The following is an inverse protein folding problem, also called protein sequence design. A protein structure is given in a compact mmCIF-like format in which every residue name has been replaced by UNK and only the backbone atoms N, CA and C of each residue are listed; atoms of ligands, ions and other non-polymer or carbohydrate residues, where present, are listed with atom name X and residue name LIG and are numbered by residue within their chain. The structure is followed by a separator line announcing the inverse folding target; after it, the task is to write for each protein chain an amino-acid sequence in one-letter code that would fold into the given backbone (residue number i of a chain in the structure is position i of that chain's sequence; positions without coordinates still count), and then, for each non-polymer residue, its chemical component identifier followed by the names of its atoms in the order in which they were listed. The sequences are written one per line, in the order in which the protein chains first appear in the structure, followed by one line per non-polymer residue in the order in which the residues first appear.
data_IF_292433887710
#
_entry.id   IF_292433887710
#
_cell.length_a   1.000
_cell.length_b   1.000
_cell.length_c   1.000
_cell.angle_alpha   90.00
_cell.angle_beta   90.00
_cell.angle_gamma   90.00
#
_symmetry.space_group_name_H-M   'P 1'
#
loop_
_entity.id
_entity.type
_entity.pdbx_description
1 polymer ?
#
# COMPACT_ATOMS: atom_id res chain seq x y z
N UNK A 1 19.03 -50.08 -44.33
CA UNK A 1 18.88 -49.42 -43.44
C UNK A 1 18.30 -47.54 -44.01
N UNK A 2 17.18 -47.65 -43.21
CA UNK A 2 16.67 -46.34 -43.49
C UNK A 2 15.87 -45.57 -42.03
N UNK A 3 16.88 -44.71 -41.58
CA UNK A 3 16.67 -44.19 -40.22
C UNK A 3 15.54 -43.06 -40.36
N UNK A 4 14.74 -42.93 -39.26
CA UNK A 4 13.21 -42.32 -39.21
C UNK A 4 12.86 -40.94 -38.88
N UNK A 5 12.08 -40.27 -39.24
CA UNK A 5 11.83 -39.00 -39.26
C UNK A 5 11.40 -38.89 -37.54
N UNK A 6 12.08 -38.06 -36.66
CA UNK A 6 11.43 -37.50 -35.63
C UNK A 6 10.83 -36.36 -35.77
N UNK A 7 9.49 -36.51 -35.68
CA UNK A 7 8.10 -35.47 -35.29
C UNK A 7 7.94 -34.87 -34.12
N UNK A 8 7.85 -33.41 -33.57
CA UNK A 8 7.14 -33.44 -32.33
C UNK A 8 7.84 -31.99 -31.64
N UNK A 9 8.33 -31.32 -32.32
CA UNK A 9 8.26 -29.79 -31.35
C UNK A 9 7.21 -28.98 -31.16
N UNK A 10 7.08 -29.19 -29.51
CA UNK A 10 5.64 -28.05 -29.41
C UNK A 10 5.60 -26.52 -29.77
N UNK A 11 4.82 -25.93 -30.25
CA UNK A 11 4.28 -24.96 -30.78
C UNK A 11 4.71 -24.36 -29.46
N UNK A 12 5.33 -23.17 -30.05
CA UNK A 12 5.60 -22.20 -28.63
C UNK A 12 4.39 -21.28 -28.76
N UNK A 13 3.97 -20.97 -27.36
CA UNK A 13 2.73 -19.75 -26.74
C UNK A 13 2.48 -18.77 -27.44
N UNK A 14 1.39 -18.72 -27.58
CA UNK A 14 1.08 -17.46 -28.46
C UNK A 14 0.98 -15.73 -27.72
N UNK A 15 1.81 -15.06 -28.38
CA UNK A 15 1.85 -13.71 -28.35
C UNK A 15 0.60 -13.33 -27.79
N UNK A 16 0.71 -12.99 -26.54
CA UNK A 16 -0.96 -12.21 -26.09
C UNK A 16 -0.31 -10.57 -26.37
N UNK A 17 -1.39 -10.50 -27.84
CA UNK A 17 -1.70 -8.71 -27.40
C UNK A 17 -2.57 -7.75 -26.13
N UNK A 18 -1.30 -7.42 -25.61
CA UNK A 18 -1.92 -6.55 -25.21
C UNK A 18 -3.01 -5.26 -25.43
N UNK A 19 -4.09 -5.25 -25.35
CA UNK A 19 -4.79 -4.14 -25.89
C UNK A 19 -4.69 -2.69 -25.68
N UNK A 20 -4.06 -2.37 -24.78
CA UNK A 20 -3.40 -1.33 -24.57
C UNK A 20 -2.45 -0.24 -24.35
N UNK A 21 -2.01 0.60 -24.70
CA UNK A 21 0.10 0.84 -25.20
C UNK A 21 0.39 0.38 -22.97
N UNK A 22 1.25 0.20 -22.96
CA UNK A 22 1.99 -0.34 -22.09
C UNK A 22 1.56 1.44 -20.83
N UNK A 23 1.37 1.12 -19.79
CA UNK A 23 1.32 2.26 -19.01
C UNK A 23 2.48 2.47 -18.23
N UNK A 24 3.40 3.83 -19.16
CA UNK A 24 4.38 4.39 -18.86
C UNK A 24 4.52 5.50 -17.91
N UNK A 25 3.25 5.62 -17.36
CA UNK A 25 3.16 6.89 -16.15
C UNK A 25 1.80 6.41 -15.46
N UNK A 26 1.86 7.30 -14.31
CA UNK A 26 0.76 6.70 -13.63
C UNK A 26 -0.25 7.93 -14.04
N UNK A 27 -2.13 6.65 -14.15
CA UNK A 27 -2.93 7.60 -14.69
C UNK A 27 -3.46 8.85 -13.92
N UNK A 28 -4.12 9.94 -13.79
CA UNK A 28 -5.11 10.55 -13.30
C UNK A 28 -6.06 10.26 -12.62
N UNK A 29 -6.83 10.52 -12.04
CA UNK A 29 -8.12 10.97 -11.65
C UNK A 29 -9.21 10.15 -12.86
N UNK A 30 -9.25 11.21 -13.92
CA UNK A 30 -9.75 11.18 -14.85
C UNK A 30 -9.16 10.06 -15.66
N UNK A 31 -8.05 10.01 -16.23
CA UNK A 31 -7.26 9.31 -16.61
C UNK A 31 -8.20 7.45 -16.76
N UNK A 32 -8.07 7.67 -15.06
CA UNK A 32 -8.26 6.06 -14.61
C UNK A 32 -9.88 5.94 -14.82
N UNK A 33 -10.97 6.62 -14.81
CA UNK A 33 -12.31 6.78 -15.26
C UNK A 33 -12.44 6.72 -16.80
N UNK A 34 -12.17 7.50 -17.29
CA UNK A 34 -12.14 7.18 -18.84
C UNK A 34 -11.29 6.01 -19.33
N UNK A 35 -10.25 5.27 -19.13
CA UNK A 35 -9.58 4.43 -19.28
C UNK A 35 -10.64 3.12 -19.24
N UNK A 36 -11.06 2.57 -17.64
CA UNK A 36 -12.26 1.67 -16.97
C UNK A 36 -13.41 2.00 -18.21
N UNK A 37 -13.92 2.92 -18.47
CA UNK A 37 -15.23 3.10 -19.07
C UNK A 37 -15.17 2.70 -20.78
N UNK A 38 -13.85 3.27 -21.22
CA UNK A 38 -13.60 2.56 -22.19
C UNK A 38 -13.38 1.14 -22.34
N UNK A 39 -13.16 0.67 -21.67
CA UNK A 39 -12.93 -0.76 -21.28
C UNK A 39 -13.95 -1.37 -21.42
N UNK A 40 -14.68 -1.10 -21.17
CA UNK A 40 -16.61 -1.74 -20.61
C UNK A 40 -17.18 -1.16 -22.04
N UNK A 41 -16.86 -0.03 -22.74
CA UNK A 41 -17.50 -0.24 -24.02
C UNK A 41 -16.91 -1.21 -24.77
N UNK A 42 -15.66 -1.68 -24.92
CA UNK A 42 -15.41 -2.85 -25.60
C UNK A 42 -15.66 -3.94 -25.31
N UNK A 43 -16.32 -4.10 -24.41
CA UNK A 43 -15.83 -5.27 -23.92
C UNK A 43 -17.75 -5.34 -22.75
N UNK A 44 -18.76 -4.92 -23.07
CA UNK A 44 -19.99 -5.09 -22.63
C UNK A 44 -20.48 -6.46 -22.21
N UNK A 45 -20.47 -7.20 -22.50
CA UNK A 45 -20.90 -8.75 -22.36
C UNK A 45 -20.44 -8.92 -20.86
N UNK A 46 -18.99 -8.38 -20.97
CA UNK A 46 -17.96 -8.80 -19.35
C UNK A 46 -17.48 -8.09 -18.56
N UNK A 47 -17.76 -6.89 -18.61
CA UNK A 47 -17.48 -5.64 -17.60
C UNK A 47 -18.46 -4.60 -17.70
N UNK A 48 -18.64 -4.56 -16.44
CA UNK A 48 -19.50 -3.60 -15.82
C UNK A 48 -18.25 -2.02 -14.89
N UNK A 49 -19.11 -1.28 -14.97
CA UNK A 49 -18.78 0.13 -14.28
C UNK A 49 -19.61 0.47 -13.44
N UNK A 50 -19.49 0.80 -12.25
CA UNK A 50 -20.37 1.48 -11.40
C UNK A 50 -19.83 2.17 -10.26
N UNK A 51 -20.78 3.19 -10.17
CA UNK A 51 -20.45 4.29 -8.65
C UNK A 51 -20.24 3.31 -7.53
N UNK A 52 -19.85 3.34 -6.32
CA UNK A 52 -19.85 2.62 -5.48
C UNK A 52 -20.08 3.68 -3.95
N UNK A 53 -20.00 4.66 -4.36
CA UNK A 53 -19.29 6.02 -3.21
C UNK A 53 -19.16 7.08 -3.79
N UNK A 54 -19.35 8.11 -3.21
CA UNK A 54 -18.84 9.84 -3.47
C UNK A 54 -17.57 9.99 -3.02
N UNK A 55 -16.50 10.79 -2.53
CA UNK A 55 -15.53 11.18 -2.11
C UNK A 55 -16.06 12.38 -1.31
N UNK A 56 -15.38 12.81 -0.38
CA UNK A 56 -15.77 13.87 0.35
C UNK A 56 -15.96 15.26 -0.51
N UNK A 57 -15.01 15.35 -1.49
CA UNK A 57 -14.89 16.07 -2.53
C UNK A 57 -16.02 16.21 -3.53
N UNK A 58 -16.95 15.15 -3.90
CA UNK A 58 -17.50 14.72 -4.89
C UNK A 58 -17.34 14.05 -5.38
N UNK A 59 -15.52 13.60 -5.88
CA UNK A 59 -15.48 12.69 -6.57
C UNK A 59 -15.81 11.34 -6.80
N UNK A 60 -16.49 10.69 -7.68
CA UNK A 60 -17.47 9.54 -8.15
C UNK A 60 -16.09 8.01 -7.59
N UNK A 61 -16.45 6.89 -6.83
CA UNK A 61 -15.80 5.74 -6.31
C UNK A 61 -15.87 5.19 -7.34
N UNK A 62 -15.41 4.69 -8.32
CA UNK A 62 -15.77 3.81 -9.23
C UNK A 62 -14.93 2.17 -9.14
N UNK A 63 -16.20 1.11 -9.14
CA UNK A 63 -16.21 -0.08 -9.41
C UNK A 63 -15.77 -0.68 -10.71
N UNK A 64 -15.05 -1.08 -11.27
CA UNK A 64 -14.98 -2.00 -12.19
C UNK A 64 -14.92 -3.26 -11.90
N UNK A 65 -16.05 -4.30 -12.59
CA UNK A 65 -16.02 -5.57 -12.43
C UNK A 65 -15.74 -6.33 -13.80
N UNK A 66 -14.88 -7.25 -13.72
CA UNK A 66 -15.07 -7.83 -14.71
C UNK A 66 -15.48 -9.85 -14.57
N UNK A 67 -15.88 -10.41 -15.44
CA UNK A 67 -16.18 -11.44 -15.54
C UNK A 67 -17.76 -11.93 -14.50
N UNK A 68 -18.24 -13.15 -14.08
CA UNK A 68 -19.56 -13.41 -14.12
C UNK A 68 -19.44 -15.04 -13.09
N UNK A 69 -18.39 -14.83 -12.40
CA UNK A 69 -18.30 -16.03 -11.40
C UNK A 69 -19.05 -15.51 -10.14
N UNK A 70 -19.44 -16.32 -9.43
CA UNK A 70 -20.14 -16.46 -8.24
C UNK A 70 -19.23 -15.80 -7.12
N UNK A 71 -17.77 -16.24 -7.21
CA UNK A 71 -16.92 -16.17 -6.18
C UNK A 71 -16.28 -14.51 -6.15
N UNK A 72 -16.21 -13.77 -5.53
CA UNK A 72 -15.32 -12.33 -5.46
C UNK A 72 -14.45 -11.87 -5.13
N UNK A 73 -13.51 -11.42 -6.28
CA UNK A 73 -12.31 -11.39 -5.77
C UNK A 73 -12.18 -8.95 -5.34
N UNK A 74 -12.05 -8.59 -4.65
CA UNK A 74 -11.83 -7.59 -4.17
C UNK A 74 -10.71 -6.81 -4.43
N UNK A 75 -10.10 -6.04 -5.50
CA UNK A 75 -8.87 -5.12 -5.25
C UNK A 75 -9.21 -3.94 -5.68
N UNK A 76 -8.33 -2.89 -4.41
CA UNK A 76 -8.55 -1.67 -3.82
C UNK A 76 -7.50 -1.16 -4.43
N UNK A 77 -7.83 -0.02 -5.10
CA UNK A 77 -6.66 0.61 -5.77
C UNK A 77 -6.29 2.46 -4.64
N UNK A 78 -5.26 2.89 -4.68
CA UNK A 78 -5.50 4.17 -4.31
C UNK A 78 -5.88 4.30 -2.92
N UNK A 79 -5.63 3.41 -1.87
CA UNK A 79 -6.36 3.72 -0.67
C UNK A 79 -5.27 5.08 0.49
N UNK A 80 -3.80 5.14 -0.48
CA UNK A 80 -3.34 6.44 0.11
C UNK A 80 -2.99 7.36 -1.05
N UNK A 81 -2.98 8.39 -1.02
CA UNK A 81 -3.09 9.37 -2.12
C UNK A 81 -1.38 9.41 -2.95
N UNK A 82 -1.01 9.38 -1.81
CA UNK A 82 0.26 9.60 -2.78
C UNK A 82 0.81 8.14 -3.47
N UNK A 83 0.55 7.05 -3.87
CA UNK A 83 0.24 5.80 -3.78
C UNK A 83 0.12 4.97 -5.02
N UNK A 84 0.30 6.33 -6.01
CA UNK A 84 -0.56 5.90 -7.61
C UNK A 84 -0.35 4.68 -8.36
N UNK A 85 0.59 3.58 -8.25
CA UNK A 85 0.61 2.61 -8.62
C UNK A 85 -0.40 1.99 -8.83
N UNK A 86 -1.39 1.50 -8.09
CA UNK A 86 -2.18 0.78 -7.57
C UNK A 86 -3.44 1.14 -8.75
N UNK A 87 -3.64 2.55 -8.95
CA UNK A 87 -4.36 2.71 -10.28
C UNK A 87 -4.34 2.25 -11.50
N UNK A 88 -2.89 2.12 -11.77
CA UNK A 88 -2.51 1.22 -13.14
C UNK A 88 -2.67 -0.25 -13.05
N UNK A 89 -2.41 -0.72 -11.81
CA UNK A 89 -2.38 -2.27 -11.46
C UNK A 89 -3.90 -2.66 -11.87
N UNK A 90 -5.02 -1.98 -10.93
CA UNK A 90 -6.06 -2.34 -11.29
C UNK A 90 -6.70 -2.67 -12.89
N UNK A 91 -6.34 -1.29 -14.19
CA UNK A 91 -6.65 -1.46 -15.09
C UNK A 91 -5.74 -2.95 -15.61
N UNK A 92 -4.03 -2.91 -15.61
CA UNK A 92 -3.98 -4.02 -15.69
C UNK A 92 -4.38 -5.58 -15.61
N UNK A 93 -4.85 -5.34 -14.57
CA UNK A 93 -5.63 -6.70 -13.85
C UNK A 93 -6.86 -7.07 -14.70
N UNK A 94 -8.03 -5.86 -15.02
CA UNK A 94 -8.84 -5.91 -15.56
C UNK A 94 -8.60 -6.31 -17.18
N UNK A 95 -7.32 -6.35 -17.96
CA UNK A 95 -7.32 -6.35 -19.05
C UNK A 95 -6.70 -8.24 -19.29
N UNK A 96 -6.19 -8.67 -17.78
CA UNK A 96 -5.45 -10.35 -18.10
C UNK A 96 -6.68 -10.31 -18.02
N UNK A 97 -7.96 -10.37 -16.87
CA UNK A 97 -8.81 -10.96 -16.48
C UNK A 97 -9.76 -10.95 -17.63
N UNK A 98 -10.06 -9.79 -18.43
CA UNK A 98 -10.77 -10.12 -19.95
C UNK A 98 -10.09 -11.12 -21.07
N UNK A 99 -8.76 -11.31 -20.55
CA UNK A 99 -7.66 -12.12 -21.54
C UNK A 99 -8.04 -13.56 -21.77
N UNK A 100 -8.19 -13.80 -20.19
CA UNK A 100 -7.74 -14.83 -19.79
C UNK A 100 -8.83 -15.59 -19.18
N UNK A 101 -9.84 -16.76 -19.81
CA UNK A 101 -11.06 -17.06 -19.12
C UNK A 101 -10.77 -17.69 -17.45
N UNK A 102 -9.13 -18.54 -17.63
CA UNK A 102 -8.97 -18.78 -16.46
C UNK A 102 -8.85 -18.25 -15.51
N UNK A 103 -9.08 -17.22 -15.22
CA UNK A 103 -9.09 -15.67 -14.39
C UNK A 103 -10.16 -15.57 -13.93
N UNK A 104 -11.58 -15.78 -14.68
CA UNK A 104 -12.68 -15.32 -14.30
C UNK A 104 -13.54 -16.82 -14.38
N UNK A 105 -14.09 -17.38 -15.57
CA UNK A 105 -14.82 -18.28 -15.74
C UNK A 105 -14.51 -19.77 -14.89
N UNK A 106 -12.72 -19.95 -15.64
CA UNK A 106 -12.34 -21.40 -14.62
C UNK A 106 -12.14 -21.16 -13.34
N UNK A 107 -11.74 -19.97 -12.89
CA UNK A 107 -11.69 -20.05 -11.63
C UNK A 107 -12.90 -19.77 -10.71
N UNK A 108 -14.32 -19.73 -11.43
CA UNK A 108 -15.60 -19.46 -10.94
C UNK A 108 -15.93 -17.88 -10.65
N UNK A 109 -14.75 -17.00 -10.82
CA UNK A 109 -14.42 -15.68 -10.57
C UNK A 109 -15.10 -14.58 -10.74
N UNK A 110 -15.16 -13.33 -10.03
CA UNK A 110 -15.37 -12.13 -10.88
C UNK A 110 -14.62 -11.47 -9.97
N UNK A 111 -13.66 -10.38 -10.77
CA UNK A 111 -12.96 -9.41 -9.90
C UNK A 111 -13.82 -8.47 -10.08
N UNK A 112 -13.55 -7.50 -9.22
CA UNK A 112 -14.06 -6.19 -8.66
C UNK A 112 -13.05 -5.06 -8.06
N UNK A 113 -12.83 -4.00 -8.65
CA UNK A 113 -11.48 -3.07 -9.23
C UNK A 113 -11.97 -2.33 -8.59
N UNK A 114 -11.70 -1.56 -7.53
CA UNK A 114 -12.01 -0.04 -7.06
C UNK A 114 -10.90 0.46 -7.70
N UNK A 115 -10.79 1.77 -8.51
CA UNK A 115 -10.04 2.73 -9.39
C UNK A 115 -9.15 3.37 -8.25
N UNK A 116 -10.14 3.78 -7.70
CA UNK A 116 -9.05 4.88 -6.41
C UNK A 116 -10.10 5.16 -4.95
N UNK A 117 -9.98 4.71 -3.58
CA UNK A 117 -10.27 5.26 -2.87
C UNK A 117 -10.24 6.55 -1.94
N UNK A 118 -9.10 7.20 -1.93
CA UNK A 118 -8.89 8.47 -1.98
C UNK A 118 -8.52 9.27 -3.30
N UNK A 119 -9.92 9.25 -3.67
CA UNK A 119 -9.60 10.22 -5.33
C UNK A 119 -9.06 11.85 -4.92
N UNK A 120 -9.16 12.10 -3.94
CA UNK A 120 -9.27 14.04 -3.47
C UNK A 120 -7.89 14.24 -3.33
N UNK A 121 -7.27 12.85 -2.30
CA UNK A 121 -5.76 13.08 -2.55
C UNK A 121 -4.80 13.11 -3.63
N UNK A 122 -5.46 12.19 -4.21
CA UNK A 122 -4.75 11.51 -5.76
C UNK A 122 -4.90 12.52 -6.40
N UNK A 123 -5.92 13.22 -6.83
CA UNK A 123 -5.60 14.88 -7.20
C UNK A 123 -5.00 15.87 -6.94
N UNK A 124 -4.24 15.88 -5.51
CA UNK A 124 -3.78 16.78 -5.17
C UNK A 124 -1.94 16.51 -5.37
N UNK A 125 -2.07 15.07 -6.22
CA UNK A 125 -0.64 14.49 -6.71
C UNK A 125 -0.54 14.67 -8.30
N UNK A 126 -1.85 15.06 -8.53
CA UNK A 126 -1.31 14.92 -10.22
C UNK A 126 -0.32 15.89 -10.67
N UNK A 127 -0.27 16.88 -9.92
CA UNK A 127 1.26 17.81 -9.99
C UNK A 127 2.55 17.06 -10.64
N UNK A 128 2.96 15.38 -9.87
CA UNK A 128 3.83 15.15 -10.21
C UNK A 128 3.54 13.68 -11.28
N UNK A 129 2.11 13.09 -10.88
CA UNK A 129 2.04 11.54 -12.04
C UNK A 129 2.60 11.87 -12.76
N UNK A 130 2.84 12.52 -14.10
CA UNK A 130 3.28 12.45 -15.15
C UNK A 130 5.07 12.44 -15.72
N UNK A 131 5.57 12.46 -14.76
CA UNK A 131 6.98 12.71 -14.37
C UNK A 131 7.54 14.23 -15.13
N UNK A 132 9.08 14.57 -14.54
CA UNK A 132 10.07 13.21 -14.44
C UNK A 132 10.10 12.82 -13.13
N UNK A 133 10.39 11.71 -12.78
CA UNK A 133 10.21 11.15 -11.77
C UNK A 133 11.10 11.35 -11.19
N UNK A 134 11.91 12.32 -10.39
CA UNK A 134 13.30 12.45 -8.98
C UNK A 134 12.40 12.65 -8.25
N UNK A 135 13.14 12.46 -7.30
CA UNK A 135 13.23 12.66 -5.55
C UNK A 135 12.91 13.86 -5.26
N UNK A 136 13.48 15.20 -5.45
CA UNK A 136 12.99 16.22 -5.28
C UNK A 136 11.78 17.26 -5.89
N UNK A 137 11.32 16.56 -7.29
CA UNK A 137 10.16 16.99 -7.49
C UNK A 137 8.86 15.89 -6.99
N UNK A 138 8.78 14.62 -6.28
CA UNK A 138 8.22 14.29 -5.95
C UNK A 138 7.92 14.61 -4.58
N UNK A 139 8.88 14.95 -3.47
CA UNK A 139 8.49 15.49 -2.75
C UNK A 139 8.09 16.89 -2.13
N UNK A 140 8.31 17.76 -3.41
CA UNK A 140 7.90 19.25 -3.47
C UNK A 140 6.29 19.23 -3.93
N UNK A 141 6.18 18.02 -4.13
CA UNK A 141 4.41 17.61 -4.95
C UNK A 141 3.24 16.89 -4.17
N UNK A 142 4.38 16.50 -3.00
CA UNK A 142 3.61 14.97 -2.75
C UNK A 142 2.55 15.45 -1.20
N UNK A 143 1.56 14.48 -1.36
CA UNK A 143 -0.03 14.97 -0.70
C UNK A 143 -0.27 13.41 -0.30
N UNK A 144 -0.44 13.54 1.06
CA UNK A 144 -1.07 12.31 1.79
C UNK A 144 -1.52 13.39 2.75
N UNK A 145 -3.19 12.55 2.98
CA UNK A 145 -3.56 13.38 4.31
C UNK A 145 -3.16 13.01 5.31
N UNK A 146 -3.83 13.86 6.84
CA UNK A 146 -3.62 13.53 7.82
C UNK A 146 -4.19 11.86 8.58
N UNK A 147 -3.40 11.55 9.32
CA UNK A 147 -4.18 10.30 9.24
C UNK A 147 -5.25 9.50 9.71
N UNK A 148 -6.09 10.49 10.34
CA UNK A 148 -7.72 10.55 10.52
C UNK A 148 -8.25 10.95 9.24
N UNK A 149 -7.95 11.30 8.27
CA UNK A 149 -8.28 11.86 6.99
C UNK A 149 -7.99 10.87 5.66
N UNK A 150 -7.40 9.35 6.17
CA UNK A 150 -6.80 8.72 5.00
C UNK A 150 -8.19 6.83 5.32
N UNK A 151 -8.47 6.65 4.04
CA UNK A 151 -9.86 6.04 4.62
C UNK A 151 -9.33 4.71 4.61
N UNK A 152 -8.69 3.93 5.34
CA UNK A 152 -8.02 2.57 5.33
C UNK A 152 -8.31 2.23 6.93
N UNK A 153 -8.04 3.56 7.59
CA UNK A 153 -7.70 3.36 9.52
C UNK A 153 -9.27 3.29 9.62
N UNK A 154 -9.51 2.77 10.76
CA UNK A 154 -10.28 2.77 11.99
C UNK A 154 -9.84 3.14 12.55
N UNK A 155 -9.08 3.64 13.68
CA UNK A 155 -8.81 3.83 15.24
C UNK A 155 -10.18 3.65 16.25
N UNK A 156 -11.08 4.10 15.48
CA UNK A 156 -12.77 4.04 16.78
C UNK A 156 -13.69 3.30 16.32
N UNK A 157 -12.73 1.89 15.41
CA UNK A 157 -13.86 0.71 14.55
C UNK A 157 -14.94 1.32 13.56
N UNK A 158 -15.57 0.20 12.99
CA UNK A 158 -16.27 0.22 11.84
C UNK A 158 -17.55 0.90 11.85
N UNK A 159 -18.21 1.04 13.11
CA UNK A 159 -19.49 1.73 13.70
C UNK A 159 -19.69 3.00 13.81
N UNK A 160 -18.09 3.56 13.96
CA UNK A 160 -17.93 5.11 14.45
C UNK A 160 -17.06 5.76 12.51
N UNK A 161 -17.85 4.98 11.81
CA UNK A 161 -16.96 5.68 10.38
C UNK A 161 -17.63 6.88 9.72
N UNK A 162 -16.92 8.07 10.03
CA UNK A 162 -17.02 9.16 9.28
C UNK A 162 -17.24 9.51 7.90
N UNK A 163 -15.25 9.17 7.53
CA UNK A 163 -15.20 9.71 5.71
C UNK A 163 -16.08 8.27 4.89
N UNK A 164 -16.60 9.12 3.96
CA UNK A 164 -17.61 8.77 3.13
C UNK A 164 -16.73 7.42 2.32
N UNK A 165 -15.82 7.77 2.05
CA UNK A 165 -14.60 6.86 1.43
C UNK A 165 -15.03 5.54 1.80
N UNK A 166 -14.62 5.73 2.97
CA UNK A 166 -14.22 4.56 4.04
C UNK A 166 -15.54 3.72 4.32
N UNK A 167 -16.54 4.39 4.21
CA UNK A 167 -18.13 3.99 4.12
C UNK A 167 -18.46 2.97 3.19
N UNK A 168 -17.90 3.69 2.12
CA UNK A 168 -18.52 3.20 0.75
C UNK A 168 -17.46 1.97 0.69
N UNK A 169 -16.32 1.70 1.07
CA UNK A 169 -15.16 0.69 0.93
C UNK A 169 -15.51 -0.62 1.97
N UNK A 170 -16.14 -0.28 3.31
CA UNK A 170 -17.13 -0.90 4.15
C UNK A 170 -18.41 -1.87 3.31
N UNK A 171 -19.19 -0.94 2.62
CA UNK A 171 -20.10 -1.53 2.28
C UNK A 171 -20.07 -2.25 1.34
N UNK A 172 -18.84 -1.78 0.11
CA UNK A 172 -18.60 -2.51 -1.08
C UNK A 172 -17.85 -4.28 -0.53
N UNK A 173 -17.23 -4.33 0.93
CA UNK A 173 -16.67 -5.15 1.43
C UNK A 173 -18.49 -6.38 2.08
N UNK A 174 -18.95 -5.53 2.18
CA UNK A 174 -20.29 -6.41 2.87
C UNK A 174 -21.24 -6.72 1.81
N UNK A 175 -21.49 -5.87 0.89
CA UNK A 175 -22.22 -6.46 -0.77
C UNK A 175 -21.40 -7.82 -1.21
N UNK A 176 -20.22 -7.82 -1.34
CA UNK A 176 -19.34 -8.55 -1.99
C UNK A 176 -18.73 -9.66 -1.27
N UNK A 177 -18.91 -9.93 -0.24
CA UNK A 177 -18.30 -10.84 0.97
C UNK A 177 -17.24 -11.59 0.19
N UNK A 178 -16.17 -10.58 -0.23
CA UNK A 178 -14.85 -11.64 -1.14
C UNK A 178 -14.51 -12.61 -0.42
N UNK A 179 -14.02 -13.64 -1.24
CA UNK A 179 -13.14 -14.31 -1.03
C UNK A 179 -11.80 -14.30 -0.86
N UNK A 180 -10.91 -13.26 -1.47
CA UNK A 180 -9.90 -12.41 -1.40
C UNK A 180 -10.29 -10.73 -1.17
N UNK A 181 -9.26 -10.02 -0.60
CA UNK A 181 -9.36 -8.38 -0.69
C UNK A 181 -7.75 -8.46 -1.42
N UNK A 182 -7.47 -7.92 -2.09
CA UNK A 182 -6.30 -7.35 -2.07
C UNK A 182 -5.93 -5.76 -1.99
N UNK A 183 -5.54 -5.08 -0.74
CA UNK A 183 -5.14 -3.69 -1.18
C UNK A 183 -4.09 -3.21 -1.79
N UNK A 184 -3.86 -2.48 -2.65
CA UNK A 184 -2.64 -1.85 -3.41
C UNK A 184 -1.88 -0.75 -2.79
N UNK A 185 -0.98 -0.70 -2.31
CA UNK A 185 -0.06 0.51 -1.74
C UNK A 185 1.07 0.87 -2.61
N UNK A 186 1.86 1.00 -2.06
CA UNK A 186 3.13 2.22 -3.08
C UNK A 186 4.10 2.57 -1.66
N UNK A 187 5.23 1.83 -2.03
CA UNK A 187 6.50 2.43 -0.54
C UNK A 187 7.44 3.61 -1.66
N UNK A 188 7.32 4.67 -1.31
CA UNK A 188 7.68 5.94 -1.67
C UNK A 188 9.56 5.08 -2.03
N UNK A 189 9.93 4.79 -1.43
CA UNK A 189 11.84 4.75 -0.95
C UNK A 189 11.94 3.54 -0.36
N UNK A 190 12.36 2.39 -0.54
CA UNK A 190 12.43 1.02 -0.10
C UNK A 190 12.47 -0.21 -1.11
N UNK A 191 11.68 -1.85 -0.47
CA UNK A 191 11.63 -2.47 -0.99
C UNK A 191 9.97 -3.00 -1.13
N UNK A 192 9.71 -3.82 -2.32
CA UNK A 192 8.62 -4.61 -2.39
C UNK A 192 8.31 -6.00 -1.25
N UNK A 193 6.71 -5.93 -0.83
CA UNK A 193 6.71 -6.68 0.27
C UNK A 193 5.02 -7.29 0.68
N UNK A 194 4.68 -7.88 0.81
CA UNK A 194 3.47 -8.45 1.00
C UNK A 194 2.88 -8.47 2.74
N UNK A 195 1.61 -8.14 3.26
CA UNK A 195 1.10 -8.61 4.31
C UNK A 195 -0.53 -9.37 4.04
N UNK A 196 -0.36 -9.93 5.18
CA UNK A 196 -1.53 -11.43 5.03
C UNK A 196 -2.29 -11.21 6.22
N UNK A 197 -3.62 -11.04 5.73
CA UNK A 197 -4.46 -11.73 7.14
C UNK A 197 -3.98 -13.80 7.25
N UNK A 198 -4.07 -14.04 6.29
CA UNK A 198 -4.05 -15.70 6.08
C UNK A 198 -2.65 -15.81 5.57
N UNK A 199 -2.35 -17.36 6.23
CA UNK A 199 -1.06 -17.36 5.98
C UNK A 199 -1.19 -18.38 4.49
N UNK A 200 -0.66 -18.13 3.44
CA UNK A 200 -0.84 -18.66 1.94
C UNK A 200 0.66 -19.28 1.50
N UNK A 201 1.01 -20.92 2.26
CA UNK A 201 1.89 -21.26 1.52
C UNK A 201 2.44 -21.21 0.40
N UNK A 202 4.06 -21.01 -0.01
CA UNK A 202 4.64 -21.10 -1.28
C UNK A 202 4.61 -19.35 -1.76
N UNK A 203 3.59 -18.27 -0.65
CA UNK A 203 3.90 -17.20 -1.64
C UNK A 203 5.37 -16.34 -1.33
N UNK A 204 6.06 -16.61 -0.31
CA UNK A 204 7.14 -16.00 -0.30
C UNK A 204 8.03 -16.33 -1.63
N UNK A 205 8.56 -17.23 -1.72
CA UNK A 205 9.03 -17.68 -3.18
C UNK A 205 8.58 -17.39 -4.52
N UNK A 206 7.25 -16.97 -4.17
CA UNK A 206 6.55 -16.62 -5.74
C UNK A 206 6.75 -15.10 -5.95
N UNK A 207 7.04 -14.55 -4.60
CA UNK A 207 7.35 -12.74 -4.64
C UNK A 207 8.46 -12.77 -4.83
N UNK A 208 9.62 -13.70 -4.71
CA UNK A 208 10.87 -13.17 -4.76
C UNK A 208 11.14 -13.92 -6.39
N UNK A 209 10.62 -14.56 -6.88
CA UNK A 209 10.53 -14.70 -8.45
C UNK A 209 10.39 -13.58 -9.30
N UNK A 210 9.14 -12.58 -8.83
CA UNK A 210 8.52 -11.77 -9.41
C UNK A 210 9.32 -10.43 -9.28
N UNK A 211 10.14 -10.49 -8.03
CA UNK A 211 10.64 -9.50 -7.55
C UNK A 211 12.36 -9.43 -8.17
N UNK A 212 12.27 -10.49 -8.34
CA UNK A 212 13.82 -10.53 -9.00
C UNK A 212 14.16 -10.75 -10.43
N UNK A 213 12.59 -11.22 -11.28
CA UNK A 213 12.52 -10.69 -12.54
C UNK A 213 12.26 -9.25 -12.66
N UNK A 214 11.86 -8.65 -12.48
CA UNK A 214 11.56 -6.93 -12.61
C UNK A 214 12.27 -6.41 -11.80
N UNK A 215 13.68 -6.89 -11.48
CA UNK A 215 14.81 -6.21 -10.56
C UNK A 215 14.18 -5.34 -9.44
N UNK A 216 12.93 -5.60 -8.82
CA UNK A 216 12.49 -4.93 -7.48
C UNK A 216 13.53 -5.50 -6.34
N UNK A 217 13.83 -4.70 -5.06
CA UNK A 217 14.15 -4.98 -3.91
C UNK A 217 13.42 -5.54 -2.97
N UNK A 218 13.63 -6.86 -2.11
CA UNK A 218 12.49 -6.93 -1.49
C UNK A 218 12.52 -6.38 0.11
N UNK A 219 11.87 -5.95 0.38
CA UNK A 219 11.97 -5.12 1.58
C UNK A 219 12.08 -6.58 3.38
N UNK A 220 12.95 -6.81 4.02
CA UNK A 220 13.17 -7.83 4.66
C UNK A 220 12.62 -7.52 6.00
N UNK A 221 12.61 -6.32 6.06
CA UNK A 221 11.88 -5.63 7.50
C UNK A 221 11.01 -4.62 7.30
N UNK A 222 10.30 -4.20 7.04
CA UNK A 222 9.72 -2.87 7.03
C UNK A 222 9.47 -2.36 7.94
N UNK A 223 9.33 -1.06 8.17
CA UNK A 223 8.92 -0.40 9.44
C UNK A 223 7.52 -0.70 9.62
N UNK A 224 6.59 -0.36 8.73
CA UNK A 224 5.52 -0.66 8.75
C UNK A 224 5.01 -1.71 9.60
N UNK A 225 5.97 -2.89 9.57
CA UNK A 225 5.55 -4.27 10.00
C UNK A 225 6.98 -4.71 10.99
N UNK A 226 7.18 -3.63 11.67
CA UNK A 226 8.34 -4.28 12.62
C UNK A 226 8.40 -5.12 13.41
N UNK A 227 7.23 -5.03 14.11
CA UNK A 227 6.38 -6.24 15.11
C UNK A 227 5.96 -7.29 14.72
N UNK A 228 5.29 -7.24 13.64
CA UNK A 228 4.59 -8.83 13.12
C UNK A 228 5.49 -9.82 12.84
N UNK A 229 4.93 -10.89 12.99
CA UNK A 229 5.24 -12.19 12.65
C UNK A 229 5.47 -11.83 11.18
N UNK A 230 6.53 -13.00 10.53
CA UNK A 230 6.99 -12.95 9.36
C UNK A 230 6.62 -14.27 9.09
N UNK A 231 5.91 -14.19 8.07
CA UNK A 231 5.75 -15.40 7.40
C UNK A 231 6.55 -16.24 6.02
N UNK A 232 7.80 -15.53 5.67
CA UNK A 232 8.78 -15.26 5.15
C UNK A 232 9.56 -14.10 4.35
N UNK A 233 10.60 -14.18 3.51
CA UNK A 233 11.43 -13.25 3.50
C UNK A 233 10.32 -12.23 2.59
N UNK A 234 10.00 -10.94 3.17
CA UNK A 234 9.44 -10.27 3.01
C UNK A 234 7.66 -10.68 2.72
N UNK A 235 7.23 -11.28 3.35
CA UNK A 235 6.11 -12.14 3.51
C UNK A 235 5.71 -11.56 5.03
N UNK A 236 4.66 -10.93 5.40
CA UNK A 236 4.59 -10.37 6.82
C UNK A 236 2.87 -10.81 6.96
N UNK A 237 2.63 -11.53 8.54
CA UNK A 237 1.58 -11.66 9.15
C UNK A 237 1.17 -10.49 9.68
N UNK A 238 -0.23 -9.65 9.00
CA UNK A 238 -0.93 -8.84 9.67
C UNK A 238 -1.32 -9.07 11.02
N UNK A 239 -1.37 -8.68 12.23
CA UNK A 239 -2.13 -9.04 13.32
C UNK A 239 -3.41 -8.59 13.99
N UNK A 240 -4.25 -9.58 14.15
CA UNK A 240 -5.68 -9.26 14.69
C UNK A 240 -5.25 -7.90 15.24
N UNK A 241 -6.36 -6.92 14.91
CA UNK A 241 -6.91 -5.58 15.29
C UNK A 241 -6.89 -5.97 16.64
N UNK A 242 -5.97 -4.82 17.52
CA UNK A 242 -5.79 -4.28 18.87
C UNK A 242 -6.68 -2.85 19.22
N UNK A 243 -7.23 -2.53 19.96
CA UNK A 243 -7.71 -1.43 20.45
C UNK A 243 -6.64 -1.06 21.14
N UNK A 244 -6.17 0.41 20.89
CA UNK A 244 -4.88 0.99 20.97
C UNK A 244 -5.14 2.56 21.18
N UNK A 245 -4.58 3.41 21.40
CA UNK A 245 -4.13 4.81 21.05
C UNK A 245 -3.77 5.03 20.25
N UNK A 246 -4.14 6.25 19.23
CA UNK A 246 -3.43 6.74 17.79
C UNK A 246 -2.42 6.75 17.45
N UNK A 247 -1.66 6.95 18.67
CA UNK A 247 -0.02 7.39 18.54
C UNK A 247 0.62 5.41 18.23
N UNK A 248 0.10 4.64 18.83
CA UNK A 248 0.61 3.25 18.37
C UNK A 248 0.20 2.83 17.06
N UNK A 249 -1.45 3.27 16.72
CA UNK A 249 -2.39 3.10 15.57
C UNK A 249 -1.21 3.60 14.35
N UNK A 250 -0.58 4.81 14.67
CA UNK A 250 0.08 5.38 13.50
C UNK A 250 1.41 5.07 13.46
N UNK A 251 1.61 3.93 14.38
CA UNK A 251 3.71 3.66 14.52
C UNK A 251 3.48 2.08 14.23
N UNK A 252 2.64 1.24 14.62
CA UNK A 252 2.70 -0.14 14.72
C UNK A 252 1.96 -1.08 13.55
N UNK A 253 0.94 -0.01 12.80
CA UNK A 253 0.03 -0.09 11.76
C UNK A 253 -1.17 -1.16 12.28
N UNK A 254 -1.16 -1.32 13.59
CA UNK A 254 -1.87 -2.43 14.10
C UNK A 254 -2.94 -1.98 15.06
N UNK A 255 -3.88 -0.99 14.96
CA UNK A 255 -5.26 -0.68 14.85
C UNK A 255 -5.93 -1.35 13.65
N UNK A 256 -7.62 -1.21 14.35
CA UNK A 256 -8.64 -1.80 13.50
C UNK A 256 -8.26 -1.19 11.99
N UNK A 257 -8.72 -1.52 10.96
CA UNK A 257 -8.51 -1.13 9.55
C UNK A 257 -9.46 -1.85 8.87
N UNK A 258 -9.90 -1.25 7.64
CA UNK A 258 -10.70 -1.75 6.83
C UNK A 258 -10.41 -2.93 6.02
N UNK A 259 -8.92 -3.50 6.20
CA UNK A 259 -7.95 -4.41 5.42
C UNK A 259 -9.02 -6.13 6.50
N UNK A 260 -9.23 -5.75 7.85
CA UNK A 260 -9.60 -6.82 8.93
C UNK A 260 -10.96 -6.94 9.16
N UNK A 261 -11.92 -6.24 8.19
CA UNK A 261 -12.94 -5.67 8.33
C UNK A 261 -13.96 -6.96 7.65
N UNK A 262 -13.74 -7.48 6.30
CA UNK A 262 -14.25 -8.92 5.62
C UNK A 262 -13.66 -10.28 6.04
N UNK A 263 -12.56 -10.20 7.05
CA UNK A 263 -11.83 -11.29 7.96
C UNK A 263 -13.52 -12.49 8.20
N UNK A 264 -14.75 -11.70 8.72
CA UNK A 264 -15.49 -12.42 9.47
C UNK A 264 -16.48 -13.16 8.05
N UNK A 265 -15.87 -12.77 6.75
CA UNK A 265 -16.69 -13.58 5.62
C UNK A 265 -15.64 -14.54 5.41
N UNK A 266 -14.56 -15.09 6.35
CA UNK A 266 -13.42 -15.76 5.93
C UNK A 266 -12.76 -15.24 4.37
N UNK A 267 -12.66 -14.22 4.58
CA UNK A 267 -11.61 -13.42 3.66
C UNK A 267 -10.36 -13.25 3.96
N UNK A 268 -9.85 -13.83 2.59
CA UNK A 268 -7.96 -13.57 2.78
C UNK A 268 -7.76 -12.37 2.33
N UNK A 269 -7.15 -11.28 3.53
CA UNK A 269 -6.84 -9.98 2.40
C UNK A 269 -5.59 -10.04 2.49
N UNK A 270 -5.04 -9.35 1.87
CA UNK A 270 -3.49 -9.07 1.11
C UNK A 270 -3.13 -7.82 0.73
N UNK A 271 -2.41 -7.39 1.28
CA UNK A 271 -1.59 -5.72 1.24
C UNK A 271 -0.80 -6.20 0.16
N UNK A 272 -0.38 -5.76 -0.82
CA UNK A 272 0.63 -5.58 -1.51
C UNK A 272 1.39 -4.31 -2.27
N UNK A 273 2.68 -4.39 -1.29
CA UNK A 273 3.50 -3.24 -1.61
C UNK A 273 4.35 -2.85 -2.83
N UNK A 274 4.37 -2.18 -3.47
CA UNK A 274 5.32 -1.91 -4.44
C UNK A 274 6.29 -0.77 -4.73
N UNK A 275 7.57 -0.51 -4.96
CA UNK A 275 8.03 0.72 -4.28
C UNK A 275 8.80 1.36 -5.64
N UNK A 276 8.04 2.65 -5.58
CA UNK A 276 9.09 3.46 -6.29
C UNK A 276 10.32 3.84 -6.66
N UNK A 277 11.25 4.21 -5.78
CA UNK A 277 12.38 3.92 -5.67
C UNK A 277 12.67 2.67 -4.97
N UNK A 278 13.61 1.69 -5.53
CA UNK A 278 13.96 0.99 -4.89
C UNK A 278 15.71 0.88 -4.09
N UNK A 279 15.69 0.16 -3.07
CA UNK A 279 16.98 0.31 -2.24
C UNK A 279 17.51 -0.99 -2.42
N UNK A 280 18.77 -1.42 -2.42
CA UNK A 280 18.96 -3.12 -2.35
C UNK A 280 19.23 -3.17 -1.20
N UNK A 281 19.52 -2.39 0.11
CA UNK A 281 20.30 -2.87 1.02
C UNK A 281 18.71 -3.29 2.21
N UNK A 282 18.06 -3.08 1.72
CA UNK A 282 16.82 -3.53 2.03
C UNK A 282 16.38 -5.07 2.19
N UNK A 283 17.24 -5.94 1.17
CA UNK A 283 17.42 -7.39 1.07
C UNK A 283 18.51 -7.76 1.66
N UNK A 284 18.89 -7.41 2.62
CA UNK A 284 20.08 -7.50 3.35
C UNK A 284 19.35 -8.27 4.58
N UNK A 285 19.50 -9.52 5.12
CA UNK A 285 19.46 -10.20 5.87
C UNK A 285 19.82 -10.37 6.32
N UNK A 286 21.69 -9.85 6.55
CA UNK A 286 22.50 -10.17 7.68
C UNK A 286 22.59 -9.53 9.17
N UNK A 287 22.94 -10.31 10.09
CA UNK A 287 23.17 -9.74 11.09
C UNK A 287 23.99 -8.50 11.08
N UNK A 288 23.59 -7.40 12.02
CA UNK A 288 24.25 -6.04 11.66
C UNK A 288 25.56 -5.90 12.76
N UNK A 289 26.58 -5.45 11.74
CA UNK A 289 27.67 -5.52 12.60
C UNK A 289 27.67 -4.50 14.22
N UNK A 290 26.70 -3.19 13.55
CA UNK A 290 26.89 -2.47 15.10
C UNK A 290 25.38 -1.85 15.42
N UNK A 291 24.28 -2.66 15.83
CA UNK A 291 22.63 -1.91 15.42
C UNK A 291 22.44 -0.60 16.40
N UNK A 292 23.43 -1.05 17.68
CA UNK A 292 22.92 0.41 18.61
C UNK A 292 23.70 1.85 17.86
N UNK A 293 24.99 1.95 17.24
CA UNK A 293 25.55 2.72 16.72
C UNK A 293 24.81 3.33 15.52
N UNK A 294 24.07 2.37 14.50
CA UNK A 294 23.21 2.84 13.80
C UNK A 294 21.85 3.37 14.12
N UNK A 295 21.14 2.44 15.04
CA UNK A 295 20.04 3.26 15.60
C UNK A 295 20.01 5.02 16.19
N UNK A 296 21.16 5.11 17.33
CA UNK A 296 21.91 6.27 17.92
C UNK A 296 21.73 7.32 16.64
N UNK A 297 22.09 6.98 15.30
CA UNK A 297 22.54 7.40 14.06
C UNK A 297 21.10 8.28 13.72
N UNK A 298 19.91 7.39 13.49
CA UNK A 298 18.86 7.74 12.71
C UNK A 298 17.92 8.32 14.01
N UNK A 299 17.93 7.98 15.24
CA UNK A 299 17.19 8.71 16.10
C UNK A 299 17.81 9.97 16.37
N UNK A 300 18.84 10.45 16.50
CA UNK A 300 19.52 11.51 16.65
C UNK A 300 19.33 12.23 15.32
N UNK A 301 19.18 11.98 14.13
CA UNK A 301 18.84 12.33 12.64
C UNK A 301 17.36 12.63 12.54
N UNK A 302 16.30 12.34 12.86
CA UNK A 302 15.14 12.63 12.64
C UNK A 302 14.71 12.95 14.02
N UNK A 303 15.46 13.35 15.09
CA UNK A 303 14.84 14.21 16.22
C UNK A 303 15.73 15.64 16.03
N UNK A 304 16.78 15.95 15.35
CA UNK A 304 17.29 17.13 14.84
C UNK A 304 16.36 17.36 13.50
N UNK A 305 16.68 16.68 12.85
CA UNK A 305 15.95 17.14 11.74
C UNK A 305 13.77 17.55 11.93
N UNK A 306 13.37 17.10 13.03
CA UNK A 306 12.28 17.32 13.30
C UNK A 306 12.08 18.47 13.57
N UNK A 307 13.09 19.01 15.09
CA UNK A 307 13.19 19.73 15.50
C UNK A 307 13.32 21.15 14.26
N UNK A 308 14.05 20.86 13.34
CA UNK A 308 14.52 22.04 12.65
C UNK A 308 13.21 21.98 11.61
N UNK A 309 12.36 21.50 11.32
CA UNK A 309 11.36 21.67 10.89
C UNK A 309 10.07 22.35 11.53
N UNK A 310 10.17 21.84 13.01
CA UNK A 310 9.44 23.01 13.80
C UNK A 310 9.38 24.11 13.62
N UNK A 311 10.92 24.49 14.04
CA UNK A 311 11.50 25.85 13.94
C UNK A 311 10.67 26.93 12.54
N UNK A 312 11.03 26.28 11.05
CA UNK A 312 10.67 26.40 9.96
C UNK A 312 8.67 26.45 10.18
N UNK A 313 8.48 25.58 10.59
CA UNK A 313 6.35 25.45 10.66
C UNK A 313 6.33 26.48 11.49
N UNK A 314 6.82 27.17 12.72
CA UNK A 314 6.28 28.09 13.48
C UNK A 314 6.86 29.78 13.07
N UNK A 315 7.80 29.66 12.20
CA UNK A 315 8.05 30.96 11.41
C UNK A 315 7.23 31.09 10.20
N UNK A 316 6.12 29.82 9.46
CA UNK A 316 5.70 30.38 8.34
C UNK A 316 3.80 30.53 8.94
N UNK A 317 3.78 29.49 9.65
CA UNK A 317 2.23 29.34 10.44
C UNK A 317 1.76 30.68 10.38
N UNK A 318 1.83 32.18 10.68
CA UNK A 318 1.12 32.76 10.91
C UNK A 318 0.83 33.64 9.56
N UNK A 319 1.32 33.43 8.65
CA UNK A 319 1.21 33.61 7.19
C UNK A 319 0.54 32.77 5.76
N UNK A 320 0.76 31.37 6.19
CA UNK A 320 0.29 30.46 5.55
C UNK A 320 -1.34 29.93 6.22
N UNK A 321 -2.03 30.34 7.32
CA UNK A 321 -3.53 29.38 7.51
C UNK A 321 -4.25 30.42 6.87
N UNK A 322 -4.19 31.66 5.85
CA UNK A 322 -5.12 32.37 5.18
C UNK A 322 -5.09 31.91 3.69
N UNK A 323 -3.99 30.84 3.48
CA UNK A 323 -3.82 30.23 2.07
C UNK A 323 -5.29 29.45 1.79
N UNK A 324 -5.61 29.35 0.70
CA UNK A 324 -6.99 27.85 0.29
C UNK A 324 -6.56 26.78 0.36
N UNK A 325 -7.22 25.93 1.28
CA UNK A 325 -6.94 24.69 1.50
C UNK A 325 -6.03 24.64 2.53
N UNK A 326 -5.64 25.54 3.05
CA UNK A 326 -4.25 25.72 4.15
C UNK A 326 -4.60 24.67 4.83
N UNK A 327 -5.45 23.74 5.75
CA UNK A 327 -6.04 23.00 6.69
C UNK A 327 -5.77 21.56 6.60
N UNK A 328 -5.78 21.47 4.67
CA UNK A 328 -5.83 20.00 4.11
C UNK A 328 -4.34 20.43 4.03
N UNK A 329 -3.23 20.81 4.06
CA UNK A 329 -2.11 20.38 4.41
C UNK A 329 -1.24 20.73 5.71
N UNK A 330 -2.30 21.56 6.12
CA UNK A 330 -1.45 21.76 7.94
C UNK A 330 -1.84 20.54 8.80
N UNK A 331 -3.01 19.77 8.08
CA UNK A 331 -3.36 18.39 8.90
C UNK A 331 -1.83 17.80 8.77
N UNK A 332 -1.39 16.82 8.48
CA UNK A 332 -0.37 15.80 7.82
C UNK A 332 0.85 16.51 8.56
N UNK A 333 1.11 18.34 8.44
CA UNK A 333 2.26 18.54 8.95
C UNK A 333 2.27 18.65 10.35
N UNK A 334 1.02 18.96 11.04
CA UNK A 334 1.14 18.09 12.47
C UNK A 334 0.79 17.31 12.79
N UNK A 335 0.65 16.36 12.05
CA UNK A 335 0.79 14.92 12.50
C UNK A 335 2.15 14.46 12.49
N UNK A 336 2.81 14.73 11.87
CA UNK A 336 4.23 14.29 11.35
C UNK A 336 5.29 15.10 12.18
N UNK A 337 5.21 16.73 12.64
CA UNK A 337 5.37 16.89 14.25
C UNK A 337 5.69 16.72 15.43
N UNK A 338 4.34 15.78 15.33
CA UNK A 338 3.77 15.33 17.08
C UNK A 338 4.35 14.17 16.76
N UNK A 339 4.39 12.82 15.77
CA UNK A 339 4.77 11.80 16.36
C UNK A 339 6.48 11.49 15.84
N UNK A 340 6.86 12.06 15.36
CA UNK A 340 8.63 11.84 14.88
C UNK A 340 9.32 11.90 16.51
N UNK A 341 8.92 12.68 17.38
CA UNK A 341 10.00 13.06 18.34
C UNK A 341 9.78 11.23 19.10
N UNK A 342 8.73 10.97 19.49
CA UNK A 342 8.01 9.32 20.12
C UNK A 342 8.73 8.48 19.29
N UNK A 343 8.75 8.53 17.71
CA UNK A 343 9.36 7.79 16.98
C UNK A 343 10.82 7.45 16.83
N UNK A 344 11.64 8.75 17.33
CA UNK A 344 12.84 8.69 17.65
C UNK A 344 13.33 8.10 19.26
N UNK A 345 12.42 8.62 20.03
CA UNK A 345 12.51 7.99 21.32
C UNK A 345 12.44 6.64 21.01
N UNK A 346 11.59 5.97 20.86
CA UNK A 346 11.13 4.64 20.50
C UNK A 346 12.40 3.78 19.64
N UNK A 347 13.75 4.28 18.87
CA UNK A 347 14.77 3.29 18.28
C UNK A 347 16.24 4.10 18.78
N UNK A 348 16.14 4.63 20.07
CA UNK A 348 17.07 5.40 20.12
C UNK A 348 17.36 4.32 21.76
N UNK A 349 18.71 3.78 21.57
CA UNK A 349 19.38 2.63 22.45
C UNK A 349 19.52 3.21 23.98
N UNK A 350 20.02 4.79 23.94
CA UNK A 350 20.16 5.58 25.04
C UNK A 350 19.15 5.63 25.90
N UNK A 351 17.49 5.85 25.16
CA UNK A 351 16.27 6.45 26.09
C UNK A 351 15.58 5.38 26.27
N UNK A 352 15.35 5.32 27.59
CA UNK A 352 14.28 4.39 28.23
C UNK A 352 13.01 5.17 28.26
N UNK A 353 11.92 5.11 27.31
CA UNK A 353 10.42 5.33 27.21
C UNK A 353 9.87 4.82 27.77
N UNK A 354 10.20 3.46 28.56
CA UNK A 354 9.31 2.51 29.03
C UNK A 354 8.43 2.09 27.69
N UNK A 355 9.12 1.65 26.80
CA UNK A 355 8.31 1.47 24.73
C UNK A 355 8.79 0.09 24.85
N UNK A 356 8.00 -0.37 23.93
CA UNK A 356 8.31 -1.99 23.32
C UNK A 356 9.43 -2.08 23.02
N UNK A 357 10.34 -2.91 22.95
CA UNK A 357 11.94 -3.09 23.14
C UNK A 357 11.98 -3.63 21.65
N UNK A 358 12.58 -3.47 20.87
CA UNK A 358 12.74 -3.67 19.07
C UNK A 358 13.29 -5.05 19.27
N UNK A 359 12.60 -5.55 18.41
CA UNK A 359 12.90 -6.72 17.65
C UNK A 359 13.93 -7.16 17.39
N UNK A 360 14.39 -8.26 17.15
CA UNK A 360 15.77 -8.85 16.58
C UNK A 360 16.00 -8.22 14.93
N UNK A 361 16.58 -7.15 14.77
CA UNK A 361 16.71 -6.38 13.78
C UNK A 361 18.72 -7.40 12.96
N UNK A 362 18.18 -7.06 11.93
CA UNK A 362 18.91 -6.90 10.47
C UNK A 362 19.48 -6.13 9.78
N UNK A 363 20.59 -6.01 9.02
CA UNK A 363 20.60 -5.01 8.41
C UNK A 363 19.79 -4.14 7.40
N UNK A 364 18.84 -5.17 6.82
CA UNK A 364 17.48 -4.92 6.22
C UNK A 364 16.63 -4.34 6.93
N UNK A 365 16.51 -3.92 8.22
CA UNK A 365 15.22 -3.51 9.68
C UNK A 365 16.32 -2.39 9.58
N UNK A 366 17.61 -2.15 10.04
CA UNK A 366 18.32 -0.77 9.95
C UNK A 366 18.31 0.16 8.70
N UNK A 367 18.68 -0.43 7.61
CA UNK A 367 17.92 -0.25 6.43
C UNK A 367 16.63 0.68 5.97
N UNK A 368 15.43 -0.19 6.71
CA UNK A 368 14.50 0.27 6.44
C UNK A 368 13.89 1.60 7.36
N UNK A 369 14.38 1.75 8.70
CA UNK A 369 14.45 2.28 9.69
C UNK A 369 14.87 3.90 9.42
N UNK A 370 16.19 3.74 8.83
CA UNK A 370 16.74 5.10 8.05
C UNK A 370 16.14 5.41 6.98
N UNK A 371 15.55 4.76 6.31
CA UNK A 371 14.41 5.25 4.67
C UNK A 371 13.30 5.99 5.95
N UNK A 372 12.45 5.86 6.73
CA UNK A 372 11.44 5.80 7.25
C UNK A 372 11.44 7.01 8.07
N UNK A 373 12.39 7.16 8.92
CA UNK A 373 12.98 8.87 9.85
C UNK A 373 13.23 9.69 8.60
N UNK A 374 14.18 9.40 7.53
CA UNK A 374 14.04 10.24 6.23
C UNK A 374 12.57 10.88 6.00
N UNK A 375 11.82 9.72 5.32
CA UNK A 375 10.66 9.98 4.59
C UNK A 375 10.05 10.85 5.56
N UNK A 376 9.21 10.71 6.73
CA UNK A 376 8.94 11.44 7.64
C UNK A 376 9.54 12.88 7.19
N UNK A 377 10.58 13.10 7.62
CA UNK A 377 10.81 14.58 7.68
C UNK A 377 11.40 14.97 5.83
N UNK A 378 11.25 14.73 4.82
CA UNK A 378 11.09 15.22 3.19
C UNK A 378 9.57 15.13 3.12
N UNK A 379 8.73 13.97 3.67
CA UNK A 379 7.29 14.85 3.38
C UNK A 379 6.76 15.78 4.05
N UNK A 380 7.30 15.82 5.43
CA UNK A 380 7.10 17.39 6.54
C UNK A 380 7.19 18.50 5.21
N UNK A 381 8.66 18.62 4.71
CA UNK A 381 9.23 19.60 3.94
C UNK A 381 8.65 19.73 3.19
N UNK A 382 8.48 18.86 1.98
CA UNK A 382 7.76 19.00 1.03
C UNK A 382 6.18 19.44 1.57
N UNK A 383 5.45 19.27 2.37
CA UNK A 383 3.58 19.87 2.38
C UNK A 383 4.42 21.40 2.61
N UNK A 384 4.91 21.44 3.69
CA UNK A 384 5.67 23.06 4.30
C UNK A 384 6.23 23.84 3.05
N UNK A 385 6.66 23.39 1.74
CA UNK A 385 7.47 24.14 0.81
C UNK A 385 5.78 24.06 -0.10
N UNK A 386 5.28 23.39 -0.06
CA UNK A 386 3.54 23.59 -1.18
C UNK A 386 2.70 24.73 0.01
N UNK A 387 2.71 24.60 1.33
CA UNK A 387 2.19 25.55 1.62
C UNK A 387 2.80 27.14 1.98
N UNK A 388 3.99 27.32 1.47
CA UNK A 388 4.49 28.57 1.77
C UNK A 388 4.40 28.89 0.13
N UNK A 389 4.55 28.34 -1.21
CA UNK A 389 4.47 28.68 -2.56
C UNK A 389 2.54 28.55 -2.69
N UNK A 390 1.45 28.17 -1.76
CA UNK A 390 0.18 28.18 -1.91
C UNK A 390 0.07 29.94 -1.63
N UNK A 391 0.94 30.32 -0.59
CA UNK A 391 0.35 31.78 0.36
C UNK A 391 0.81 32.57 -0.39
N UNK A 392 1.93 32.61 -1.51
CA UNK A 392 2.09 33.27 -2.34
C UNK A 392 3.26 34.21 -2.55
N UNK A 393 3.55 34.45 -0.92
CA UNK A 393 4.33 35.14 0.04
C UNK A 393 5.62 34.01 0.44
N UNK A 394 6.67 34.71 1.08
CA UNK A 394 7.82 34.01 1.83
C UNK A 394 8.17 35.04 2.98
N UNK A 395 7.89 35.74 3.90
CA UNK A 395 8.02 37.07 4.90
C UNK A 395 9.20 36.04 5.63
N UNK A 396 8.99 35.00 5.86
CA UNK A 396 10.23 34.09 6.28
C UNK A 396 11.03 33.65 6.06
N UNK A 397 11.48 33.64 4.85
CA UNK A 397 12.27 33.16 3.98
C UNK A 397 12.70 31.79 4.37
N UNK A 398 11.53 31.10 4.19
CA UNK A 398 11.59 29.88 4.17
C UNK A 398 11.96 28.72 3.24
N UNK A 399 11.59 29.03 2.28
CA UNK A 399 11.41 28.24 0.91
C UNK A 399 12.94 28.01 0.05
N UNK A 400 13.67 28.79 0.34
CA UNK A 400 15.24 28.82 0.08
C UNK A 400 15.99 27.62 1.05
N UNK A 401 15.38 27.57 2.31
CA UNK A 401 16.08 26.72 3.71
C UNK A 401 15.16 25.45 3.13
N UNK A 402 14.10 25.68 2.77
CA UNK A 402 13.21 23.94 3.01
C UNK A 402 13.51 23.04 1.16
N UNK A 403 13.87 24.20 0.15
CA UNK A 403 14.50 24.11 -0.62
C UNK A 403 16.02 23.07 -0.57
N UNK A 404 16.95 23.55 -0.12
CA UNK A 404 18.49 23.14 0.43
C UNK A 404 17.86 22.17 0.99
N UNK A 405 17.03 21.98 2.00
CA UNK A 405 16.93 20.57 2.59
C UNK A 405 16.33 19.77 2.47
N UNK A 406 15.06 19.73 1.19
CA UNK A 406 14.83 18.44 0.22
C UNK A 406 16.04 18.19 -0.57
N UNK A 407 16.91 19.24 -1.34
CA UNK A 407 17.67 18.82 -1.98
C UNK A 407 18.72 17.62 -1.74
N UNK A 408 19.11 18.01 -0.18
CA UNK A 408 19.90 17.57 0.55
C UNK A 408 19.68 15.73 0.70
N UNK A 409 18.35 15.93 1.47
CA UNK A 409 18.07 14.49 2.01
C UNK A 409 17.51 14.10 0.54
N UNK A 410 17.37 14.62 -0.60
CA UNK A 410 16.91 13.66 -1.51
C UNK A 410 18.11 13.01 -1.80
N UNK A 411 19.59 13.61 -1.60
CA UNK A 411 20.86 13.35 -2.10
C UNK A 411 21.03 12.30 -1.05
N UNK A 412 20.92 12.60 -0.05
CA UNK A 412 21.09 10.91 1.11
C UNK A 412 20.18 9.85 0.89
N UNK A 413 19.33 9.65 0.32
CA UNK A 413 18.42 8.57 -0.45
C UNK A 413 19.21 8.01 -2.13
N UNK A 414 19.74 8.87 -2.52
CA UNK A 414 20.63 8.78 -3.95
C UNK A 414 21.99 7.48 -3.37
N UNK A 415 22.58 9.29 -3.00
CA UNK A 415 23.90 8.71 -2.39
C UNK A 415 24.47 7.62 -1.56
N UNK A 416 23.92 7.50 0.01
CA UNK A 416 24.05 7.12 0.94
C UNK A 416 22.98 5.65 0.95
N UNK A 417 21.59 5.65 0.39
CA UNK A 417 20.77 4.54 0.11
C UNK A 417 20.79 3.85 -1.48
N UNK A 418 21.19 4.46 -2.12
CA UNK A 418 21.21 3.78 -3.49
C UNK A 418 19.80 3.77 -4.67
N UNK A 419 19.05 4.47 -4.00
CA UNK A 419 17.93 4.82 -4.05
C UNK A 419 17.55 4.48 -5.55
N UNK A 420 16.89 4.29 -6.60
CA UNK A 420 16.56 4.32 -8.17
C UNK A 420 15.48 4.14 -8.55
N UNK A 421 14.92 4.53 -9.44
CA UNK A 421 13.88 4.46 -9.73
C UNK A 421 13.24 3.32 -10.55
N UNK A 422 12.31 2.74 -10.22
CA UNK A 422 12.10 2.11 -10.64
C UNK A 422 10.77 2.16 -11.94
N UNK A 423 10.70 1.85 -12.90
CA UNK A 423 9.62 2.10 -14.23
C UNK A 423 8.64 1.97 -13.16
N UNK A 424 7.07 3.13 -13.97
CA UNK A 424 5.83 2.80 -13.58
C UNK A 424 5.86 0.95 -14.30
N UNK A 425 5.98 0.87 -15.70
CA UNK A 425 5.84 -0.43 -16.08
C UNK A 425 6.13 -1.08 -14.79
N UNK A 426 7.37 -1.75 -14.46
CA UNK A 426 7.53 -2.75 -13.35
C UNK A 426 7.06 -2.77 -12.66
N UNK A 427 6.35 -1.48 -11.45
CA UNK A 427 5.67 -1.50 -10.49
C UNK A 427 4.44 -2.01 -10.37
N UNK A 428 3.73 -1.72 -11.85
CA UNK A 428 2.64 -2.00 -12.29
C UNK A 428 2.55 -3.59 -11.92
N UNK A 429 3.57 -4.07 -12.83
CA UNK A 429 3.66 -5.54 -13.23
C UNK A 429 4.05 -6.29 -12.20
N UNK A 430 4.77 -6.19 -11.47
CA UNK A 430 5.17 -6.46 -10.52
C UNK A 430 3.75 -6.89 -9.27
N UNK A 431 2.92 -5.70 -9.00
CA UNK A 431 1.83 -5.39 -8.54
C UNK A 431 0.96 -6.82 -8.57
N UNK A 432 0.45 -6.56 -9.78
CA UNK A 432 -0.39 -7.82 -10.58
C UNK A 432 0.08 -9.16 -10.46
N UNK A 433 1.33 -9.20 -10.26
CA UNK A 433 1.66 -10.18 -11.03
C UNK A 433 1.42 -11.10 -8.71
N UNK A 434 1.89 -10.04 -8.15
CA UNK A 434 1.46 -10.50 -6.63
C UNK A 434 0.26 -10.73 -6.40
N UNK A 435 -0.78 -10.21 -7.32
CA UNK A 435 -2.14 -10.07 -6.98
C UNK A 435 -3.09 -11.32 -7.61
N UNK A 436 -2.05 -11.55 -8.84
CA UNK A 436 -2.37 -13.00 -9.22
C UNK A 436 -2.42 -14.39 -8.29
N UNK A 437 -0.82 -13.97 -8.52
CA UNK A 437 -0.13 -15.22 -7.13
C UNK A 437 -1.52 -15.41 -6.06
N UNK A 438 -1.71 -14.30 -5.37
CA UNK A 438 -2.00 -14.31 -4.39
C UNK A 438 -4.09 -15.13 -4.24
N UNK A 439 -4.24 -14.72 -5.68
CA UNK A 439 -5.60 -14.66 -6.08
C UNK A 439 -5.35 -16.59 -6.43
N UNK A 440 -4.72 -17.07 -6.99
CA UNK A 440 -4.28 -18.35 -6.96
C UNK A 440 -4.09 -19.32 -5.83
N UNK A 441 -3.49 -18.64 -4.85
CA UNK A 441 -3.38 -19.54 -3.84
C UNK A 441 -4.42 -19.02 -2.56
N UNK A 442 -5.16 -18.13 -2.55
CA UNK A 442 -6.36 -18.13 -1.73
C UNK A 442 -7.16 -18.55 -1.84
N UNK A 443 -7.30 -18.71 -3.75
CA UNK A 443 -8.43 -19.56 -3.92
C UNK A 443 -8.40 -21.18 -3.68
N UNK A 444 -6.97 -21.76 -3.60
CA UNK A 444 -7.20 -22.83 -3.52
C UNK A 444 -7.52 -23.15 -1.69
N UNK A 445 -7.14 -22.11 -0.69
CA UNK A 445 -7.30 -22.20 0.47
C UNK A 445 -8.74 -22.02 1.09
N UNK A 446 -9.47 -21.15 -0.34
CA UNK A 446 -11.13 -21.43 0.72
C UNK A 446 -11.68 -22.59 -0.26
N UNK A 447 -11.44 -23.42 -0.67
CA UNK A 447 -12.16 -24.89 -1.24
C UNK A 447 -11.20 -26.20 -0.17
N UNK A 448 -10.43 -25.74 0.75
CA UNK A 448 -9.85 -26.75 2.00
C UNK A 448 -10.80 -26.27 2.98
N UNK A 449 -11.45 -25.30 3.68
CA UNK A 449 -11.83 -24.94 4.79
C UNK A 449 -13.66 -24.87 4.29
N UNK A 450 -14.32 -25.09 2.91
CA UNK A 450 -15.26 -25.50 3.05
C UNK A 450 -15.51 -26.93 2.40
N UNK A 451 -14.18 -27.60 2.25
CA UNK A 451 -14.26 -29.38 2.89
C UNK A 451 -14.35 -30.06 3.67
N UNK A 452 -13.32 -29.00 5.22
CA UNK A 452 -13.98 -29.54 6.49
C UNK A 452 -15.73 -29.28 7.43
N UNK A 453 -16.70 -29.40 6.33
CA UNK A 453 -17.28 -29.76 7.37
C UNK A 453 -17.36 -30.38 9.15
N UNK A 454 -17.76 -29.97 9.76
CA UNK A 454 -17.15 -29.88 11.32
C UNK A 454 -19.01 -31.49 11.36
N UNK A 455 -18.05 -32.47 12.14
CA UNK A 455 -19.18 -33.36 12.52
C UNK A 455 -20.06 -32.96 13.75
N UNK A 456 -20.81 -32.09 13.71
CA UNK A 456 -21.12 -31.36 15.18
C UNK A 456 -22.52 -31.00 15.23
N UNK A 457 -23.12 -31.74 13.62
CA UNK A 457 -25.01 -31.68 14.45
C UNK A 457 -25.43 -33.62 14.30
N UNK A 458 -25.38 -34.09 15.44
CA UNK A 458 -26.02 -35.12 16.05
C UNK A 458 -27.72 -34.75 16.13
N UNK A 459 -28.37 -34.90 15.59
CA UNK A 459 -29.59 -35.34 16.35
C UNK A 459 -29.72 -35.51 17.58
N UNK A 460 -30.38 -34.45 18.00
CA UNK A 460 -30.72 -34.72 19.41
C UNK A 460 -32.30 -35.70 19.37
N UNK A 461 -32.15 -37.28 19.64
CA UNK A 461 -32.96 -38.28 20.58
C UNK A 461 -33.55 -37.58 21.77
N UNK A 462 -34.66 -37.48 21.78
CA UNK A 462 -34.86 -37.35 23.10
C UNK A 462 -35.41 -38.66 24.25
N UNK A 463 -35.20 -38.59 25.57
CA UNK A 463 -35.59 -39.29 26.17
C UNK A 463 -35.51 -38.92 27.75
N UNK A 464 -36.43 -38.45 28.79
CA UNK A 464 -36.19 -37.37 30.11
C UNK A 464 -35.44 -38.16 31.22
N UNK A 465 -35.62 -37.04 32.22
CA UNK A 465 -35.89 -37.81 33.73
C UNK A 465 -35.40 -38.91 34.20
N UNK A 466 -35.15 -39.09 35.19
CA UNK A 466 -35.08 -39.65 36.44
C UNK A 466 -33.80 -40.05 37.59
N UNK A 467 -33.74 -39.30 39.17
CA UNK A 467 -33.25 -39.59 40.42
C UNK A 467 -32.10 -40.42 40.41
N UNK A 468 -30.97 -40.42 41.16
CA UNK A 468 -31.45 -39.76 42.28
C UNK A 468 -30.27 -38.95 42.33
#
# INVERSE_FOLDING_TARGET
MRTPCTSGEPTAPSSWRCALPPLLRYPTVDELGARASALVARHPGDARLRTVGTSRAGTPLWLLSVGHGTRQALVVAGPHANEPVGGGTVLRLAERALADPLLTEGADATWNLLLSLDPDGLRRNEGWLHGPYTLGRHFRNFFRPGFLEQPEWLPDGADAVTLPETRALLDVQDELRPFLQCSLHGVDVGGGFVELTHDLPGIAGRVAQHAARLGIPRELGPYDTLYWPALGPAVFRIPPPRRGDLAAAITEAAVESTWYHPHRYGTVTAIVEAPMWGVPAVEDGSPPTDAAAVLRTVSHTLRRDTQRLERLFASVRPFVTAAPDAERLLAPVDDYLLVCPGIADSWDPDVDDGARPLPPLSTAHLAALRISGRRLTLRTAGLLHQLVTAAGTDPAGALPELDRLIDEWCADYRDSCGARWIPVTRQVEYQTRVVQTVFELAGRHARVGSRSGEPGWGSQAAVPMHRE
#
